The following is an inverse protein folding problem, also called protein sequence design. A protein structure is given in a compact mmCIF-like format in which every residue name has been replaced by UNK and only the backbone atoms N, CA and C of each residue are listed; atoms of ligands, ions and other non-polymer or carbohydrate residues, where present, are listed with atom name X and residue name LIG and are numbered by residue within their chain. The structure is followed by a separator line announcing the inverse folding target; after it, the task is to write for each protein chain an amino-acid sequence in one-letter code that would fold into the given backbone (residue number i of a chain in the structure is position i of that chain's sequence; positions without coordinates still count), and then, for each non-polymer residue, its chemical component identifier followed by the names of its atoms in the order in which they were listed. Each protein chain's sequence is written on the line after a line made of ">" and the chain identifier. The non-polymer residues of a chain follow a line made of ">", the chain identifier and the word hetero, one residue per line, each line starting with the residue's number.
data_IF_233598304302
#
_entry.id   IF_233598304302
#
_cell.length_a   1.000
_cell.length_b   1.000
_cell.length_c   1.000
_cell.angle_alpha   90.00
_cell.angle_beta   90.00
_cell.angle_gamma   90.00
#
_symmetry.space_group_name_H-M   'P 1'
#
loop_
_entity.id
_entity.type
_entity.pdbx_description
1 polymer ?
#
# COMPACT_ATOMS: atom_id res chain seq x y z
N UNK A 1 38.39 27.84 71.58
CA UNK A 1 38.50 26.36 71.37
C UNK A 1 38.11 25.75 70.01
N UNK A 2 39.17 25.90 68.75
CA UNK A 2 39.87 24.50 68.61
C UNK A 2 39.44 23.50 67.46
N UNK A 3 38.63 23.54 66.63
CA UNK A 3 39.29 22.66 65.39
C UNK A 3 38.42 20.94 65.30
N UNK A 4 38.27 20.77 64.19
CA UNK A 4 38.70 19.86 62.87
C UNK A 4 37.72 19.81 62.03
N UNK A 5 37.87 19.89 60.65
CA UNK A 5 38.18 19.17 59.20
C UNK A 5 36.70 18.97 59.00
N UNK A 6 36.79 18.50 57.64
CA UNK A 6 37.30 18.83 56.79
C UNK A 6 36.40 18.62 55.53
N UNK A 7 36.37 19.50 54.16
CA UNK A 7 35.41 19.30 52.49
C UNK A 7 36.62 18.13 52.22
N UNK A 8 35.65 17.46 51.55
CA UNK A 8 35.70 16.19 50.81
C UNK A 8 35.19 16.49 49.55
N UNK A 9 35.89 16.89 48.82
CA UNK A 9 35.49 16.93 47.25
C UNK A 9 36.72 15.81 46.55
N UNK A 10 35.77 14.70 45.95
CA UNK A 10 37.14 14.17 45.03
C UNK A 10 36.19 13.80 44.42
N UNK A 11 35.95 13.93 43.12
CA UNK A 11 36.00 12.68 42.00
C UNK A 11 35.24 12.25 41.16
N UNK A 12 34.15 12.15 40.67
CA UNK A 12 33.11 12.07 39.51
C UNK A 12 34.16 11.21 38.86
N UNK A 13 34.86 10.26 38.48
CA UNK A 13 35.21 9.70 37.36
C UNK A 13 34.59 9.17 36.47
N UNK A 14 33.68 9.84 35.05
CA UNK A 14 33.11 9.03 34.22
C UNK A 14 33.75 8.05 33.95
N UNK A 15 33.31 6.79 33.88
CA UNK A 15 33.54 5.45 33.04
C UNK A 15 32.83 5.89 31.93
N UNK A 16 33.27 6.25 30.54
CA UNK A 16 33.06 5.82 29.42
C UNK A 16 33.61 4.73 29.04
N UNK A 17 32.96 3.40 29.04
CA UNK A 17 33.51 1.97 28.28
C UNK A 17 33.17 2.46 26.82
N UNK A 18 34.34 3.10 26.20
CA UNK A 18 34.60 2.37 24.91
C UNK A 18 34.15 1.35 24.04
N UNK A 19 33.08 0.74 24.50
CA UNK A 19 33.14 -0.40 23.50
C UNK A 19 33.37 0.14 22.04
N UNK A 20 35.15 -0.64 21.80
CA UNK A 20 35.29 -0.55 20.57
C UNK A 20 34.60 -1.82 19.95
N UNK A 21 33.79 -1.82 19.46
CA UNK A 21 33.18 -2.92 18.91
C UNK A 21 34.64 -3.22 17.58
N UNK A 22 35.18 -4.31 17.21
CA UNK A 22 36.27 -4.53 16.71
C UNK A 22 35.77 -4.42 15.48
N UNK A 23 35.78 -3.66 14.55
CA UNK A 23 35.64 -3.70 12.79
C UNK A 23 35.90 -4.93 12.64
N UNK A 24 34.60 -5.36 12.08
CA UNK A 24 35.07 -7.21 11.43
C UNK A 24 36.17 -7.07 10.56
N UNK A 25 37.27 -7.96 10.67
CA UNK A 25 38.11 -7.83 9.27
C UNK A 25 37.52 -8.23 7.96
N UNK A 26 38.07 -7.72 7.04
CA UNK A 26 36.87 -7.24 5.89
C UNK A 26 37.69 -8.84 4.95
N UNK A 27 36.88 -9.80 5.42
CA UNK A 27 36.62 -11.13 4.58
C UNK A 27 35.03 -10.72 4.25
N UNK A 28 34.75 -11.71 2.71
CA UNK A 28 33.50 -11.46 2.65
C UNK A 28 32.18 -11.71 3.50
N UNK A 29 31.32 -10.80 3.93
CA UNK A 29 30.45 -11.02 4.76
C UNK A 29 29.62 -12.01 4.41
N UNK A 30 29.65 -13.49 5.12
CA UNK A 30 28.62 -14.13 4.44
C UNK A 30 27.03 -13.95 5.42
N UNK A 31 25.97 -14.00 4.40
CA UNK A 31 24.73 -13.46 4.99
C UNK A 31 24.44 -15.19 5.33
N UNK A 32 23.89 -15.35 6.47
CA UNK A 32 23.27 -16.74 7.23
C UNK A 32 22.28 -16.86 5.56
N UNK A 33 21.98 -18.16 5.85
CA UNK A 33 21.17 -18.89 4.83
C UNK A 33 19.50 -18.36 5.26
N UNK A 34 18.86 -18.42 4.11
CA UNK A 34 17.31 -17.98 4.42
C UNK A 34 17.15 -19.41 4.76
N UNK A 35 16.15 -19.99 5.74
CA UNK A 35 15.28 -20.67 6.26
C UNK A 35 14.25 -21.12 6.70
N UNK A 36 13.21 -21.94 7.20
CA UNK A 36 12.07 -22.10 7.17
C UNK A 36 11.25 -20.70 8.54
N UNK A 37 12.32 -20.93 9.16
CA UNK A 37 11.64 -20.18 10.67
C UNK A 37 11.42 -18.76 9.79
N UNK A 38 12.17 -18.06 9.00
CA UNK A 38 11.91 -16.85 8.18
C UNK A 38 10.44 -16.68 7.66
N UNK A 39 10.24 -17.87 6.95
CA UNK A 39 8.34 -18.22 6.79
C UNK A 39 7.38 -17.95 7.65
N UNK A 40 7.94 -18.04 8.96
CA UNK A 40 6.58 -18.08 9.81
C UNK A 40 6.19 -16.55 10.45
N UNK A 41 7.00 -15.71 9.51
CA UNK A 41 6.20 -14.83 9.84
C UNK A 41 4.53 -14.30 9.79
N UNK A 42 3.35 -13.37 10.57
CA UNK A 42 2.40 -13.40 10.83
C UNK A 42 1.86 -13.25 9.48
N UNK A 43 2.77 -12.41 8.31
CA UNK A 43 2.02 -12.24 7.48
C UNK A 43 2.54 -13.34 6.29
N UNK A 44 2.99 -14.33 6.34
CA UNK A 44 2.89 -15.52 5.67
C UNK A 44 2.35 -16.44 5.80
N UNK A 45 1.66 -16.45 7.27
CA UNK A 45 0.81 -17.65 7.08
C UNK A 45 -0.48 -17.67 7.00
N UNK A 46 -1.31 -18.53 6.68
CA UNK A 46 -2.54 -18.66 6.15
C UNK A 46 -3.63 -17.98 6.75
N UNK A 47 -4.37 -17.57 6.11
CA UNK A 47 -5.37 -16.99 6.74
C UNK A 47 -6.47 -17.31 7.58
N UNK A 48 -6.21 -17.23 8.92
CA UNK A 48 -7.52 -17.91 10.05
C UNK A 48 -8.71 -17.02 10.09
N UNK A 49 -10.00 -17.42 9.70
CA UNK A 49 -11.08 -16.77 10.48
C UNK A 49 -11.05 -16.86 11.91
N UNK A 50 -10.99 -15.40 12.57
CA UNK A 50 -10.99 -14.93 14.25
C UNK A 50 -12.15 -15.23 14.48
N UNK A 51 -12.35 -16.18 15.54
CA UNK A 51 -13.81 -15.64 16.46
C UNK A 51 -14.26 -14.74 16.69
N UNK A 52 -15.48 -14.28 16.24
CA UNK A 52 -16.43 -12.62 16.65
C UNK A 52 -16.18 -12.74 17.73
N UNK A 53 -16.03 -11.57 18.44
CA UNK A 53 -16.38 -11.05 19.51
C UNK A 53 -17.82 -11.11 20.14
N UNK A 54 -18.01 -11.21 21.48
CA UNK A 54 -19.47 -11.53 22.06
C UNK A 54 -19.49 -10.27 22.42
N UNK A 55 -20.23 -8.97 22.33
CA UNK A 55 -20.40 -7.68 22.32
C UNK A 55 -21.93 -7.62 23.64
N UNK A 56 -21.69 -6.54 24.78
CA UNK A 56 -22.77 -6.38 25.40
C UNK A 56 -24.17 -5.66 24.71
N UNK A 57 -23.62 -4.82 23.86
CA UNK A 57 -24.73 -4.43 22.90
C UNK A 57 -24.78 -4.96 22.01
N UNK A 58 -26.29 -5.93 21.52
CA UNK A 58 -26.57 -6.50 20.32
C UNK A 58 -27.36 -5.62 19.45
N UNK A 59 -27.45 -4.78 19.60
CA UNK A 59 -28.05 -4.03 18.64
C UNK A 59 -27.93 -3.15 17.81
N UNK A 60 -26.02 -2.26 17.95
CA UNK A 60 -25.31 -1.81 17.36
C UNK A 60 -24.73 -1.84 16.26
N UNK A 61 -24.32 -3.57 16.44
CA UNK A 61 -23.17 -4.16 15.32
C UNK A 61 -24.25 -4.36 14.10
N UNK A 62 -24.12 -3.64 12.70
CA UNK A 62 -24.64 -4.40 12.09
C UNK A 62 -23.98 -5.53 10.70
N UNK A 63 -23.04 -5.96 11.13
CA UNK A 63 -21.87 -6.97 10.88
C UNK A 63 -20.76 -7.10 11.52
N UNK A 64 -19.75 -8.40 11.29
CA UNK A 64 -19.29 -8.69 12.20
C UNK A 64 -17.79 -7.90 12.94
N UNK A 65 -17.82 -6.64 11.53
CA UNK A 65 -16.65 -5.84 12.07
C UNK A 65 -16.84 -4.91 13.14
N UNK A 66 -18.14 -4.40 12.84
CA UNK A 66 -18.37 -3.63 13.91
C UNK A 66 -18.80 -4.50 15.09
N UNK A 67 -18.75 -5.89 15.45
CA UNK A 67 -18.58 -6.54 16.46
C UNK A 67 -17.48 -6.16 16.97
N UNK A 68 -16.12 -6.27 16.40
CA UNK A 68 -14.58 -6.42 16.62
C UNK A 68 -14.24 -4.86 17.09
N UNK A 69 -15.32 -3.84 16.44
CA UNK A 69 -15.00 -2.56 17.05
C UNK A 69 -16.06 -2.24 18.90
N UNK A 70 -16.53 -2.76 18.34
CA UNK A 70 -18.08 -2.53 19.76
C UNK A 70 -17.04 -3.59 20.82
N UNK A 71 -16.75 -4.53 20.54
CA UNK A 71 -16.03 -5.09 21.88
C UNK A 71 -14.47 -4.48 22.66
N UNK A 72 -14.18 -3.88 21.55
CA UNK A 72 -12.91 -2.55 22.38
C UNK A 72 -13.02 -1.74 22.81
N UNK A 73 -14.45 -0.84 22.50
CA UNK A 73 -15.05 0.13 22.98
C UNK A 73 -15.39 -0.27 24.56
N UNK A 74 -16.07 -1.37 24.34
CA UNK A 74 -16.93 -2.28 25.52
C UNK A 74 -15.53 -2.21 26.46
N UNK A 75 -14.50 -2.58 25.90
CA UNK A 75 -13.67 -3.36 26.97
C UNK A 75 -12.58 -1.85 27.49
N UNK A 76 -12.90 -0.88 26.97
CA UNK A 76 -12.52 0.99 27.23
C UNK A 76 -13.36 1.49 28.15
N UNK A 77 -14.51 0.99 28.50
CA UNK A 77 -15.08 1.55 28.87
C UNK A 77 -16.40 3.24 28.01
N UNK A 78 -15.63 2.96 26.28
CA UNK A 78 -16.80 3.38 25.86
C UNK A 78 -17.65 3.44 24.74
N UNK A 79 -18.74 4.58 24.63
CA UNK A 79 -19.69 3.93 23.30
C UNK A 79 -19.63 4.24 22.18
N UNK A 80 -19.98 4.08 21.12
CA UNK A 80 -20.17 4.42 19.92
C UNK A 80 -20.48 5.51 19.84
N UNK A 81 -20.21 6.44 19.26
CA UNK A 81 -20.69 7.72 18.88
C UNK A 81 -22.25 7.77 17.89
N UNK A 82 -22.63 8.89 18.10
CA UNK A 82 -24.21 8.77 17.09
C UNK A 82 -23.45 8.76 15.66
N UNK A 83 -24.55 7.96 14.84
CA UNK A 83 -24.20 8.06 13.71
C UNK A 83 -24.42 9.84 12.69
N UNK A 84 -23.67 9.79 11.82
CA UNK A 84 -23.42 11.10 10.77
C UNK A 84 -24.93 11.27 10.21
N UNK A 85 -25.27 12.60 10.02
CA UNK A 85 -26.64 12.49 9.15
C UNK A 85 -25.88 12.13 7.64
N UNK A 86 -27.14 11.78 6.96
CA UNK A 86 -27.18 11.04 5.88
C UNK A 86 -26.70 12.25 4.64
N UNK A 87 -26.81 13.17 4.56
CA UNK A 87 -25.78 14.29 3.68
C UNK A 87 -24.46 14.30 3.80
N UNK A 88 -24.39 13.67 5.22
CA UNK A 88 -23.15 14.23 5.66
C UNK A 88 -22.11 12.60 5.33
N UNK A 89 -22.86 11.54 5.18
CA UNK A 89 -22.45 10.01 4.78
C UNK A 89 -22.55 10.12 3.43
N UNK A 90 -23.42 10.80 2.37
CA UNK A 90 -23.55 10.53 1.25
C UNK A 90 -22.29 11.28 0.39
N UNK A 91 -22.00 12.43 1.24
CA UNK A 91 -21.10 13.31 1.05
C UNK A 91 -19.67 12.71 1.10
N UNK A 92 -19.44 12.18 2.15
CA UNK A 92 -18.32 11.21 2.28
C UNK A 92 -18.08 10.09 1.54
N UNK A 93 -18.98 8.83 1.21
CA UNK A 93 -19.06 7.70 0.85
C UNK A 93 -18.32 8.32 -1.06
N UNK A 94 -19.18 9.65 -1.30
CA UNK A 94 -18.96 10.03 -2.81
C UNK A 94 -17.73 10.22 -3.04
N UNK A 95 -16.89 11.05 -2.30
CA UNK A 95 -15.87 11.26 -2.53
C UNK A 95 -14.31 10.60 -2.10
N UNK A 96 -15.20 9.30 -1.38
CA UNK A 96 -14.17 8.05 -0.98
C UNK A 96 -14.66 7.13 -2.22
N UNK A 97 -15.40 6.93 -2.36
CA UNK A 97 -15.58 6.19 -3.72
C UNK A 97 -15.27 6.90 -5.25
N UNK A 98 -15.94 7.83 -5.80
CA UNK A 98 -15.50 8.34 -7.01
C UNK A 98 -14.99 9.67 -7.20
N UNK A 99 -14.00 10.19 -5.91
CA UNK A 99 -13.76 11.21 -5.61
C UNK A 99 -14.70 13.02 -6.19
N UNK A 100 -15.86 12.44 -6.26
CA UNK A 100 -16.55 13.57 -6.50
C UNK A 100 -17.55 14.19 -5.81
N UNK A 101 -18.15 15.12 -5.43
CA UNK A 101 -19.46 15.31 -4.06
C UNK A 101 -20.59 14.76 -5.39
N UNK A 102 -21.09 14.87 -4.43
CA UNK A 102 -22.84 14.04 -4.90
C UNK A 102 -23.63 14.99 -5.59
N UNK A 103 -24.43 14.41 -6.88
CA UNK A 103 -25.42 15.42 -7.32
C UNK A 103 -26.63 16.15 -6.67
N UNK A 104 -27.44 17.28 -6.81
CA UNK A 104 -28.51 17.85 -6.57
C UNK A 104 -29.54 16.03 -6.59
N UNK A 105 -29.73 15.51 -7.72
CA UNK A 105 -30.41 14.71 -7.95
C UNK A 105 -30.62 13.55 -7.14
N UNK A 106 -28.99 12.96 -6.82
CA UNK A 106 -28.27 11.95 -6.03
C UNK A 106 -28.57 12.65 -4.33
N UNK A 107 -28.52 13.71 -4.46
CA UNK A 107 -29.16 14.36 -3.09
C UNK A 107 -30.63 13.95 -2.57
N UNK A 108 -31.33 14.49 -3.63
CA UNK A 108 -33.22 14.15 -3.70
C UNK A 108 -33.30 12.70 -3.24
N UNK A 109 -32.91 11.91 -4.59
CA UNK A 109 -33.04 10.52 -4.12
C UNK A 109 -32.27 9.56 -2.99
N UNK A 110 -31.32 10.00 -2.79
CA UNK A 110 -30.56 9.13 -1.46
C UNK A 110 -30.90 10.10 0.01
N UNK A 111 -31.30 11.38 0.07
CA UNK A 111 -31.47 11.90 1.18
C UNK A 111 -33.14 12.26 1.80
N UNK A 112 -33.88 12.81 0.55
CA UNK A 112 -34.84 13.23 0.85
C UNK A 112 -36.18 12.63 0.37
N UNK A 113 -35.75 11.24 -0.94
CA UNK A 113 -36.86 10.76 -0.99
C UNK A 113 -37.60 10.18 -0.23
N UNK A 114 -39.28 9.47 0.01
CA UNK A 114 -39.81 9.20 0.64
C UNK A 114 -39.54 7.76 0.87
N UNK A 115 -39.15 6.62 -0.15
CA UNK A 115 -38.25 5.43 0.38
C UNK A 115 -37.10 6.04 -0.06
N UNK A 116 -35.77 6.29 0.90
CA UNK A 116 -34.77 6.47 0.51
C UNK A 116 -33.95 5.10 0.86
N UNK A 117 -33.01 4.77 -0.42
CA UNK A 117 -32.70 3.40 -0.53
C UNK A 117 -31.97 3.09 0.48
N UNK A 118 -31.19 1.30 0.38
CA UNK A 118 -30.46 1.29 1.43
C UNK A 118 -28.89 1.65 1.42
N UNK A 119 -27.77 1.61 2.34
CA UNK A 119 -26.52 2.13 1.90
C UNK A 119 -25.74 1.19 0.90
N UNK A 120 -26.19 0.03 0.97
CA UNK A 120 -25.75 -0.67 -0.44
C UNK A 120 -26.26 -0.42 -1.35
N UNK A 121 -27.11 0.03 -1.97
CA UNK A 121 -27.55 0.54 -3.51
C UNK A 121 -26.65 1.87 -3.55
N UNK A 122 -26.51 2.88 -2.73
CA UNK A 122 -26.10 3.93 -2.81
C UNK A 122 -24.24 3.64 -3.64
N UNK A 123 -23.67 2.78 -2.84
CA UNK A 123 -22.70 2.15 -3.02
C UNK A 123 -22.44 1.38 -4.68
N UNK A 124 -23.04 0.55 -4.84
CA UNK A 124 -23.20 0.12 -5.88
C UNK A 124 -23.56 0.85 -7.01
N UNK A 125 -24.19 1.73 -6.97
CA UNK A 125 -24.93 3.17 -7.83
C UNK A 125 -23.79 3.64 -8.35
N UNK A 126 -22.51 3.85 -7.25
CA UNK A 126 -20.81 4.75 -7.13
C UNK A 126 -20.19 3.91 -7.85
N UNK A 127 -20.52 2.43 -7.44
CA UNK A 127 -19.30 1.59 -8.07
C UNK A 127 -19.84 1.61 -9.45
N UNK A 128 -20.88 1.68 -10.13
CA UNK A 128 -21.20 1.29 -11.66
C UNK A 128 -20.95 3.13 -12.50
N UNK A 129 -20.10 3.60 -11.48
CA UNK A 129 -19.96 5.52 -12.13
C UNK A 129 -18.97 5.25 -12.82
N UNK A 130 -18.41 5.33 -13.66
CA UNK A 130 -17.38 5.78 -14.33
C UNK A 130 -16.38 6.34 -13.64
N UNK A 131 -16.25 7.50 -12.78
CA UNK A 131 -15.56 8.35 -12.23
C UNK A 131 -15.14 7.37 -11.10
N UNK A 132 -15.50 6.12 -10.69
CA UNK A 132 -14.73 5.18 -9.94
C UNK A 132 -13.79 4.65 -10.19
N UNK A 133 -13.19 4.38 -11.69
CA UNK A 133 -12.42 3.72 -11.84
C UNK A 133 -11.56 4.61 -12.38
N UNK A 134 -11.60 5.76 -12.54
CA UNK A 134 -10.61 7.47 -12.44
C UNK A 134 -9.80 7.46 -11.48
N UNK A 135 -10.95 7.44 -10.08
CA UNK A 135 -10.61 7.34 -8.63
C UNK A 135 -9.75 6.44 -8.26
N UNK A 136 -9.85 5.03 -8.61
CA UNK A 136 -8.68 4.46 -7.97
C UNK A 136 -8.00 3.61 -9.04
N UNK A 137 -8.04 4.15 -10.22
CA UNK A 137 -6.71 4.20 -11.21
C UNK A 137 -5.74 5.25 -10.59
N UNK A 138 -6.27 6.39 -10.15
CA UNK A 138 -5.22 7.59 -9.45
C UNK A 138 -4.16 6.65 -8.52
N UNK A 139 -5.11 6.01 -7.05
CA UNK A 139 -4.78 5.50 -6.34
C UNK A 139 -3.31 4.36 -7.00
N UNK A 140 -3.87 3.51 -7.96
CA UNK A 140 -2.74 2.10 -7.83
C UNK A 140 -1.62 3.53 -9.15
N UNK A 141 -1.72 4.04 -9.97
CA UNK A 141 -0.85 4.95 -10.67
C UNK A 141 0.19 5.54 -9.87
N UNK A 142 -0.38 6.01 -8.78
CA UNK A 142 0.21 6.87 -7.89
C UNK A 142 1.44 5.32 -7.07
N UNK A 143 0.95 4.43 -6.70
CA UNK A 143 1.96 3.35 -6.36
C UNK A 143 2.82 2.69 -7.18
N UNK A 144 1.92 2.39 -8.62
CA UNK A 144 3.23 1.82 -9.43
C UNK A 144 3.96 3.15 -10.18
N UNK A 145 4.39 4.18 -9.62
CA UNK A 145 5.08 5.41 -9.67
C UNK A 145 4.60 5.75 -11.55
N UNK A 146 3.83 5.64 -12.03
CA UNK A 146 3.30 5.79 -13.25
C UNK A 146 3.31 7.73 -13.64
N UNK A 147 4.13 7.97 -14.71
CA UNK A 147 4.39 8.79 -15.35
C UNK A 147 4.37 9.27 -16.67
N UNK A 148 3.96 9.95 -17.55
CA UNK A 148 3.61 9.77 -18.72
C UNK A 148 5.16 10.90 -19.61
N UNK A 149 6.03 10.43 -18.79
CA UNK A 149 7.52 10.99 -19.45
C UNK A 149 8.32 9.94 -18.43
N UNK A 150 9.45 10.63 -18.60
CA UNK A 150 10.62 9.27 -17.99
C UNK A 150 10.87 9.68 -16.73
N UNK A 151 10.45 10.76 -15.83
CA UNK A 151 10.04 10.98 -14.72
C UNK A 151 12.13 11.41 -13.67
N UNK A 152 13.27 11.31 -15.01
CA UNK A 152 14.58 11.18 -14.73
C UNK A 152 15.20 12.14 -15.24
N UNK A 153 16.11 13.11 -14.88
CA UNK A 153 16.71 13.66 -15.76
C UNK A 153 16.68 14.54 -17.15
N UNK A 154 16.62 13.81 -18.05
CA UNK A 154 15.99 14.20 -19.68
C UNK A 154 14.53 14.72 -19.84
N UNK A 155 14.24 13.62 -18.83
CA UNK A 155 12.49 13.61 -18.48
C UNK A 155 11.86 13.58 -20.12
N UNK A 156 11.95 12.83 -21.05
CA UNK A 156 10.77 12.79 -22.25
C UNK A 156 9.60 12.17 -21.96
N UNK A 157 8.59 13.67 -22.83
CA UNK A 157 7.48 12.79 -22.56
C UNK A 157 6.97 11.16 -23.65
N UNK A 158 6.60 10.56 -23.01
CA UNK A 158 6.54 8.69 -23.76
C UNK A 158 5.14 9.30 -24.18
N UNK A 159 4.91 9.07 -25.29
CA UNK A 159 3.34 9.57 -26.21
C UNK A 159 2.33 8.76 -25.82
N UNK A 160 3.00 7.51 -25.69
CA UNK A 160 1.77 6.39 -25.76
C UNK A 160 1.49 5.42 -24.39
N UNK A 161 2.17 6.31 -23.05
CA UNK A 161 2.03 5.57 -21.46
C UNK A 161 0.78 5.55 -20.98
N UNK A 162 -0.51 6.85 -21.82
CA UNK A 162 -1.50 7.54 -21.27
C UNK A 162 -2.42 5.55 -21.56
N UNK A 163 -2.38 4.78 -22.73
CA UNK A 163 -2.88 3.77 -23.20
C UNK A 163 -2.62 3.00 -21.33
N UNK A 164 -1.56 3.21 -20.96
CA UNK A 164 -1.67 1.94 -19.61
C UNK A 164 -2.81 2.64 -18.15
N UNK A 165 -2.52 4.07 -18.12
CA UNK A 165 -3.82 4.74 -17.60
C UNK A 165 -5.15 4.36 -17.58
N UNK A 166 -5.37 4.32 -19.08
CA UNK A 166 -6.78 4.18 -19.76
C UNK A 166 -6.94 2.52 -19.47
N UNK A 167 -6.00 2.27 -19.37
CA UNK A 167 -6.37 0.44 -19.19
C UNK A 167 -6.62 0.50 -18.03
N UNK A 168 -5.65 1.05 -16.96
CA UNK A 168 -5.77 0.55 -15.52
C UNK A 168 -7.24 1.31 -15.44
N UNK A 169 -7.99 2.49 -15.35
CA UNK A 169 -9.53 2.99 -15.20
C UNK A 169 -10.30 2.03 -15.83
N UNK A 170 -9.98 1.37 -17.00
CA UNK A 170 -10.93 0.59 -17.21
C UNK A 170 -11.14 -1.04 -16.81
N UNK A 171 -9.75 -1.57 -16.38
CA UNK A 171 -9.87 -2.23 -15.38
C UNK A 171 -10.59 -2.56 -14.41
N UNK A 172 -10.52 -1.22 -13.35
CA UNK A 172 -11.45 -0.85 -12.40
C UNK A 172 -12.93 -1.15 -12.88
N UNK A 173 -13.28 -0.22 -13.83
CA UNK A 173 -14.66 -0.28 -14.00
C UNK A 173 -15.40 -1.18 -14.42
N UNK A 174 -14.32 -2.04 -14.92
CA UNK A 174 -15.16 -3.96 -15.51
C UNK A 174 -15.10 -4.35 -14.59
N UNK A 175 -14.35 -3.95 -13.63
CA UNK A 175 -14.31 -5.01 -11.54
C UNK A 175 -13.52 -6.17 -12.47
N UNK A 176 -11.91 -6.08 -13.09
CA UNK A 176 -11.20 -6.89 -13.45
C UNK A 176 -10.86 -7.48 -12.17
N UNK A 177 -10.78 -9.20 -11.89
CA UNK A 177 -10.42 -9.95 -10.85
C UNK A 177 -9.08 -9.55 -10.24
N UNK A 178 -8.67 -9.46 -9.54
CA UNK A 178 -7.12 -8.74 -8.49
C UNK A 178 -6.15 -9.45 -9.30
N UNK A 179 -6.42 -11.49 -9.20
CA UNK A 179 -5.92 -11.90 -9.51
C UNK A 179 -5.33 -12.04 -11.04
N UNK A 180 -6.58 -11.71 -12.14
CA UNK A 180 -5.69 -11.16 -14.06
C UNK A 180 -5.44 -9.48 -13.68
N UNK A 181 -5.71 -8.93 -12.89
CA UNK A 181 -5.09 -7.48 -12.63
C UNK A 181 -3.86 -7.65 -12.59
N UNK A 182 -3.30 -8.49 -12.04
CA UNK A 182 -1.66 -8.42 -11.50
C UNK A 182 -1.49 -9.65 -12.85
N UNK A 183 -1.90 -10.57 -12.94
CA UNK A 183 -0.88 -10.88 -13.85
C UNK A 183 -1.33 -10.25 -15.61
N UNK A 184 -1.75 -9.52 -15.57
CA UNK A 184 -1.79 -9.05 -16.97
C UNK A 184 -0.70 -8.14 -17.11
N UNK A 185 -0.51 -7.23 -16.21
CA UNK A 185 0.27 -6.10 -16.03
C UNK A 185 1.88 -7.00 -16.05
N UNK A 186 1.92 -8.02 -15.52
CA UNK A 186 3.05 -8.62 -15.48
C UNK A 186 3.66 -9.66 -16.99
N UNK A 187 2.97 -10.07 -17.43
CA UNK A 187 3.17 -10.85 -18.41
C UNK A 187 2.06 -11.02 -19.58
N UNK A 188 1.30 -10.04 -19.90
CA UNK A 188 -0.46 -9.59 -20.64
C UNK A 188 0.47 -10.18 -22.02
N UNK A 189 1.57 -9.72 -22.31
CA UNK A 189 1.91 -10.19 -23.69
C UNK A 189 2.29 -11.67 -24.14
N UNK A 190 2.93 -12.31 -23.02
CA UNK A 190 2.82 -13.70 -22.67
C UNK A 190 1.78 -14.75 -23.17
N UNK A 191 0.70 -14.27 -22.15
CA UNK A 191 -0.29 -14.74 -21.59
C UNK A 191 -2.18 -14.68 -22.59
N UNK A 192 -1.51 -13.66 -23.43
CA UNK A 192 -2.12 -13.43 -24.22
C UNK A 192 -1.71 -12.28 -25.80
N UNK A 193 -0.61 -13.13 -26.47
CA UNK A 193 0.09 -11.92 -27.38
C UNK A 193 -0.66 -11.17 -28.48
N UNK A 194 -2.13 -12.30 -28.79
CA UNK A 194 -2.64 -11.52 -29.88
C UNK A 194 -3.90 -10.42 -29.28
N UNK A 195 -3.88 -10.51 -27.90
CA UNK A 195 -5.08 -9.58 -27.49
C UNK A 195 -4.07 -8.58 -27.18
N UNK A 196 -4.53 -7.29 -27.84
CA UNK A 196 -3.74 -5.59 -27.82
C UNK A 196 -4.08 -4.77 -26.18
N UNK A 197 -5.24 -5.19 -25.79
CA UNK A 197 -5.03 -5.17 -24.00
C UNK A 197 -4.35 -5.64 -23.06
N UNK A 198 -4.15 -6.93 -23.37
CA UNK A 198 -3.22 -7.59 -22.80
C UNK A 198 -1.91 -7.26 -22.73
N UNK A 199 -1.45 -7.12 -24.00
CA UNK A 199 -0.15 -5.88 -24.19
C UNK A 199 -0.10 -4.78 -23.38
N UNK A 200 -1.28 -3.75 -23.80
CA UNK A 200 -1.33 -2.68 -22.99
C UNK A 200 -1.43 -2.63 -21.41
N UNK A 201 -1.67 -3.66 -21.23
CA UNK A 201 -1.19 -4.32 -19.26
C UNK A 201 -0.19 -4.33 -19.22
N UNK A 202 0.89 -5.02 -20.11
CA UNK A 202 2.36 -4.63 -19.73
C UNK A 202 3.37 -3.32 -19.96
N UNK A 203 2.59 -2.27 -20.03
CA UNK A 203 3.13 -0.92 -19.53
C UNK A 203 3.10 -0.95 -18.26
N UNK A 204 3.04 -1.42 -17.20
CA UNK A 204 3.11 -1.56 -15.53
C UNK A 204 4.51 -2.05 -15.97
N UNK A 205 5.19 -2.39 -16.88
CA UNK A 205 6.79 -3.21 -16.60
C UNK A 205 7.59 -1.50 -17.01
N UNK A 206 7.22 -1.01 -17.73
CA UNK A 206 7.93 0.54 -17.92
C UNK A 206 7.43 1.42 -16.92
N UNK A 207 6.60 1.34 -15.74
CA UNK A 207 6.05 2.66 -15.38
C UNK A 207 7.58 2.80 -14.32
N UNK A 208 7.97 4.07 -13.42
CA UNK A 208 8.76 4.53 -12.88
C UNK A 208 9.69 5.37 -13.71
N UNK A 209 10.81 6.24 -12.77
CA UNK A 209 11.76 6.67 -13.79
C UNK A 209 12.91 6.21 -15.09
N UNK A 210 13.30 6.26 -15.86
CA UNK A 210 14.01 5.84 -16.87
C UNK A 210 15.21 6.63 -17.09
N UNK A 211 16.46 6.38 -17.96
CA UNK A 211 17.27 7.55 -18.45
C UNK A 211 18.06 6.82 -19.71
N UNK A 212 17.17 7.13 -20.89
CA UNK A 212 17.53 6.43 -22.01
C UNK A 212 18.38 6.73 -23.08
N UNK A 213 19.09 7.88 -22.18
CA UNK A 213 20.49 8.57 -22.61
C UNK A 213 21.62 8.53 -22.09
N UNK A 214 21.30 7.37 -21.10
CA UNK A 214 22.34 7.42 -20.23
C UNK A 214 23.65 6.47 -21.18
N UNK A 215 25.00 6.84 -21.02
CA UNK A 215 25.99 6.55 -21.74
C UNK A 215 26.30 4.95 -21.30
N UNK A 216 25.99 4.50 -20.42
CA UNK A 216 25.96 3.01 -20.22
C UNK A 216 24.82 2.36 -20.06
N UNK A 217 24.16 1.20 -20.95
CA UNK A 217 22.94 0.75 -20.95
C UNK A 217 22.64 -0.35 -20.19
N UNK A 218 23.76 -0.79 -19.88
CA UNK A 218 24.18 -1.81 -18.53
C UNK A 218 23.53 -1.51 -17.52
N UNK A 219 24.01 -0.56 -17.09
CA UNK A 219 23.40 0.08 -15.51
C UNK A 219 22.22 0.38 -15.92
N UNK A 220 21.65 1.75 -17.10
CA UNK A 220 20.37 1.24 -17.23
C UNK A 220 19.40 0.35 -16.92
N UNK A 221 19.82 -0.49 -17.78
CA UNK A 221 19.23 -1.76 -17.54
C UNK A 221 18.89 -2.47 -16.35
N UNK A 222 20.06 -2.52 -15.32
CA UNK A 222 20.29 -3.01 -14.15
C UNK A 222 19.51 -2.11 -13.28
N UNK A 223 19.12 -0.91 -12.97
CA UNK A 223 18.49 0.02 -12.45
C UNK A 223 17.08 0.09 -12.98
N UNK A 224 16.54 -0.05 -14.01
CA UNK A 224 15.05 -0.46 -14.51
C UNK A 224 14.82 -1.60 -14.34
N UNK A 225 15.41 -2.50 -13.75
CA UNK A 225 15.27 -4.01 -13.41
C UNK A 225 15.05 -4.07 -12.01
N UNK A 226 15.91 -3.55 -11.38
CA UNK A 226 15.57 -3.43 -9.95
C UNK A 226 14.73 -2.54 -9.56
N UNK A 227 14.31 -1.18 -10.11
CA UNK A 227 13.12 -0.68 -9.73
C UNK A 227 11.68 -1.02 -10.39
N UNK A 228 12.04 -1.84 -11.29
CA UNK A 228 10.78 -2.86 -11.38
C UNK A 228 10.57 -3.98 -10.50
N UNK A 229 11.30 -4.67 -9.65
CA UNK A 229 11.24 -5.44 -9.20
C UNK A 229 11.21 -5.27 -7.33
N UNK A 230 11.86 -4.09 -7.39
CA UNK A 230 11.19 -3.14 -5.87
C UNK A 230 10.54 -3.09 -5.92
N UNK A 231 10.01 -2.44 -6.75
CA UNK A 231 8.21 -1.46 -6.94
C UNK A 231 6.93 -2.82 -6.78
N UNK A 232 7.42 -4.12 -7.77
CA UNK A 232 6.87 -5.52 -7.82
C UNK A 232 6.47 -5.64 -5.89
N UNK A 233 7.77 -6.02 -5.28
CA UNK A 233 7.37 -6.17 -4.27
C UNK A 233 6.53 -5.54 -3.02
N UNK A 234 6.76 -4.07 -2.97
CA UNK A 234 6.22 -3.16 -2.65
C UNK A 234 5.06 -2.98 -2.75
N UNK A 235 4.25 -3.07 -4.21
CA UNK A 235 2.39 -2.77 -4.28
C UNK A 235 2.02 -4.12 -4.21
N UNK A 236 2.26 -5.12 -4.38
CA UNK A 236 1.87 -6.47 -4.50
C UNK A 236 1.89 -7.44 -3.24
N UNK A 237 3.31 -7.66 -2.81
CA UNK A 237 3.49 -8.08 -1.46
C UNK A 237 3.48 -7.40 -0.14
N UNK A 238 3.71 -5.97 0.07
CA UNK A 238 3.86 -5.51 1.15
C UNK A 238 5.35 -5.34 1.30
N UNK A 239 6.45 -5.74 0.42
CA UNK A 239 7.90 -6.12 1.00
C UNK A 239 8.72 -5.85 0.41
N UNK A 240 9.71 -5.30 0.96
CA UNK A 240 11.18 -4.47 0.31
C UNK A 240 12.01 -5.21 0.05
N UNK A 241 11.65 -5.78 -1.56
CA UNK A 241 12.71 -6.20 -2.44
C UNK A 241 13.65 -5.62 -3.00
N UNK A 242 13.49 -4.21 -2.60
CA UNK A 242 14.77 -3.61 -3.47
C UNK A 242 15.98 -3.93 -2.22
N UNK A 243 16.12 -4.33 -1.25
CA UNK A 243 17.12 -4.47 -0.62
C UNK A 243 17.70 -5.20 -0.83
N UNK A 244 16.95 -6.63 -1.47
CA UNK A 244 17.89 -8.07 -1.92
C UNK A 244 18.64 -7.60 -2.97
N UNK A 245 18.56 -6.53 -3.73
CA UNK A 245 19.34 -6.27 -5.13
C UNK A 245 20.99 -6.47 -5.00
N UNK A 246 21.37 -6.61 -3.50
CA UNK A 246 22.63 -6.74 -2.91
C UNK A 246 23.49 -8.19 -2.54
N UNK A 247 22.54 -8.12 -1.70
CA UNK A 247 22.41 -8.92 -0.83
C UNK A 247 20.75 -9.71 0.12
N UNK A 248 21.05 -10.69 0.88
CA UNK A 248 19.63 -11.23 1.15
C UNK A 248 18.56 -10.41 2.27
N UNK A 249 17.58 -10.12 1.67
CA UNK A 249 16.90 -9.20 2.67
C UNK A 249 16.94 -9.62 4.24
N UNK A 250 16.59 -8.49 5.15
CA UNK A 250 17.35 -8.63 6.01
C UNK A 250 16.21 -9.38 7.29
N UNK A 251 15.16 -9.52 7.18
CA UNK A 251 13.86 -10.03 7.54
C UNK A 251 12.77 -10.83 6.57
N UNK A 252 12.97 -10.92 5.38
CA UNK A 252 11.62 -11.15 4.53
C UNK A 252 12.59 -12.52 3.85
N UNK A 253 12.15 -13.62 3.56
CA UNK A 253 12.75 -15.03 3.07
C UNK A 253 13.05 -14.31 1.52
N UNK A 254 13.97 -13.64 1.16
CA UNK A 254 13.86 -12.83 -0.29
C UNK A 254 15.56 -12.35 -0.23
N UNK A 255 16.09 -13.29 -1.83
CA UNK A 255 17.13 -12.93 -2.34
C UNK A 255 17.59 -12.12 -3.33
#
# INVERSE_FOLDING_TARGET
>A
MKTVFSICSLLLTAAVVTTLAEEPEGGPVAEPPITDVDFELPGLQPLVRPMVPGTENKEWPANPIDQFILSQLEDSDLAPVEQASRLTLLRRISFDVRGLPPSIEEIERYVTAENVPAWSVVVEDMLADSAYGERWAQHWLDLVRFAETDGFEHDKVRPEAWRYRDWVINAFNDNLPYDQFISLQLAGDELAPDDLSARIATGYLMAGPDMPDINLQEERRHSFLNGMTANFGEVVFGLQFGCAQCHDHKADPIS
#
